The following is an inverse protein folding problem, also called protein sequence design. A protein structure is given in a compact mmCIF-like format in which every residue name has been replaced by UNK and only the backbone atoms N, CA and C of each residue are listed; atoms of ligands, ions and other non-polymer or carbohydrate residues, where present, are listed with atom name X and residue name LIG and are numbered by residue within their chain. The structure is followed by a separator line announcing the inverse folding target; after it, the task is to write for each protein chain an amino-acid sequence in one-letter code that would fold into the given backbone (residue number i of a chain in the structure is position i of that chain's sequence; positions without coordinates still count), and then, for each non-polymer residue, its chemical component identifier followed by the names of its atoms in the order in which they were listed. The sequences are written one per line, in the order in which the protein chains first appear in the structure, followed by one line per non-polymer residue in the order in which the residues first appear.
data_IF_154939614500
#
_entry.id   IF_154939614500
#
_cell.length_a   1.000
_cell.length_b   1.000
_cell.length_c   1.000
_cell.angle_alpha   90.00
_cell.angle_beta   90.00
_cell.angle_gamma   90.00
#
_symmetry.space_group_name_H-M   'P 1'
#
loop_
_entity.id
_entity.type
_entity.pdbx_description
1 polymer ?
#
# COMPACT_ATOMS: atom_id res chain seq x y z
N UNK A 1 6.39 -9.37 9.55
CA UNK A 1 5.19 -8.67 9.07
C UNK A 1 5.73 -9.61 7.55
N UNK A 2 4.25 -9.69 7.09
CA UNK A 2 4.31 -9.89 5.29
C UNK A 2 3.74 -8.81 4.76
N UNK A 3 4.35 -8.39 3.56
CA UNK A 3 4.13 -7.33 2.77
C UNK A 3 3.64 -7.48 1.22
N UNK A 4 3.04 -6.46 0.92
CA UNK A 4 2.62 -6.86 -1.00
C UNK A 4 1.82 -5.97 -0.93
N UNK A 5 0.99 -5.57 -2.18
CA UNK A 5 0.58 -4.67 -2.74
C UNK A 5 -0.59 -5.60 -4.12
N UNK A 6 -1.41 -4.82 -3.66
CA UNK A 6 -2.61 -5.11 -4.71
C UNK A 6 -3.45 -3.96 -5.16
N UNK A 7 -4.08 -3.90 -6.56
CA UNK A 7 -5.02 -3.07 -7.30
C UNK A 7 -6.33 -3.57 -7.30
N UNK A 8 -6.97 -2.50 -6.64
CA UNK A 8 -8.58 -2.64 -6.64
C UNK A 8 -8.91 -1.78 -7.60
N UNK A 9 -9.93 -2.40 -8.34
CA UNK A 9 -10.78 -1.82 -9.29
C UNK A 9 -11.93 -0.96 -8.87
N UNK A 10 -11.81 0.22 -9.27
CA UNK A 10 -13.35 1.07 -9.30
C UNK A 10 -14.28 0.67 -9.77
N UNK A 11 -14.61 -0.35 -10.62
CA UNK A 11 -15.16 -0.17 -11.87
C UNK A 11 -15.53 -1.83 -11.81
N UNK A 12 -17.12 -2.32 -11.83
CA UNK A 12 -17.43 -3.39 -11.83
C UNK A 12 -16.65 -4.34 -12.62
N UNK A 13 -16.37 -5.43 -11.97
CA UNK A 13 -15.43 -6.81 -13.08
C UNK A 13 -16.45 -7.80 -13.15
N UNK A 14 -16.56 -8.29 -14.41
CA UNK A 14 -17.86 -9.19 -14.78
C UNK A 14 -17.06 -10.40 -13.59
N UNK A 15 -18.15 -11.45 -13.54
CA UNK A 15 -17.84 -12.37 -12.90
C UNK A 15 -17.84 -13.64 -13.94
N UNK A 16 -16.77 -14.14 -14.03
CA UNK A 16 -17.02 -15.71 -15.24
C UNK A 16 -18.03 -16.57 -14.98
N UNK A 17 -18.16 -16.45 -13.84
CA UNK A 17 -19.11 -17.72 -12.59
C UNK A 17 -20.82 -17.02 -12.28
N UNK A 18 -21.93 -17.61 -12.45
CA UNK A 18 -22.84 -16.67 -11.90
C UNK A 18 -23.93 -18.51 -11.67
N UNK A 19 -24.69 -18.88 -10.83
CA UNK A 19 -25.37 -19.83 -10.69
C UNK A 19 -26.87 -19.32 -10.72
N UNK A 20 -27.14 -19.99 -12.04
CA UNK A 20 -28.56 -19.41 -12.72
C UNK A 20 -29.28 -20.47 -12.72
N UNK A 21 -30.64 -20.38 -12.94
CA UNK A 21 -31.83 -21.39 -13.65
C UNK A 21 -30.94 -21.91 -14.83
N UNK A 22 -31.49 -22.98 -15.82
CA UNK A 22 -30.83 -23.97 -16.74
C UNK A 22 -31.00 -22.89 -17.94
N UNK A 23 -32.49 -22.23 -17.82
CA UNK A 23 -33.16 -21.28 -19.14
C UNK A 23 -32.60 -19.84 -19.14
N UNK A 24 -31.49 -19.34 -18.20
CA UNK A 24 -31.77 -18.39 -17.85
C UNK A 24 -30.37 -17.77 -18.85
N UNK A 25 -30.52 -16.92 -19.76
CA UNK A 25 -29.55 -16.29 -20.40
C UNK A 25 -28.85 -15.39 -19.28
N UNK A 26 -27.54 -15.93 -18.81
CA UNK A 26 -26.27 -15.05 -18.42
C UNK A 26 -25.61 -13.82 -19.56
N UNK A 27 -26.26 -12.63 -19.28
CA UNK A 27 -25.26 -11.68 -19.93
C UNK A 27 -23.80 -11.16 -19.07
N UNK A 28 -22.92 -11.12 -19.49
CA UNK A 28 -21.71 -10.56 -19.18
C UNK A 28 -21.77 -9.24 -19.21
N UNK A 29 -21.97 -7.89 -17.95
CA UNK A 29 -22.01 -6.50 -18.81
C UNK A 29 -20.69 -6.14 -18.62
N UNK A 30 -20.01 -6.03 -19.04
CA UNK A 30 -18.92 -5.32 -19.16
C UNK A 30 -18.84 -4.10 -19.33
N UNK A 31 -19.02 -3.19 -18.16
CA UNK A 31 -19.10 -1.26 -18.25
C UNK A 31 -17.26 -1.46 -18.29
N UNK A 32 -17.13 -0.75 -19.41
CA UNK A 32 -16.12 -0.42 -19.49
C UNK A 32 -15.74 1.08 -18.90
N UNK A 33 -14.92 1.65 -18.20
CA UNK A 33 -14.64 3.01 -17.70
C UNK A 33 -14.08 3.92 -18.87
N UNK A 34 -15.02 5.24 -18.65
CA UNK A 34 -14.94 6.17 -19.37
C UNK A 34 -13.65 6.41 -19.97
N UNK A 35 -13.13 6.59 -21.31
CA UNK A 35 -12.04 7.02 -21.74
C UNK A 35 -10.71 7.78 -21.09
N UNK A 36 -11.49 8.74 -20.39
CA UNK A 36 -11.10 10.33 -19.10
C UNK A 36 -11.34 10.13 -18.13
N UNK A 37 -11.20 8.52 -17.88
CA UNK A 37 -11.86 8.47 -15.94
C UNK A 37 -10.48 8.34 -15.66
N UNK A 38 -10.00 9.39 -14.51
CA UNK A 38 -8.59 9.70 -14.16
C UNK A 38 -8.12 8.47 -12.79
N UNK A 39 -8.37 7.72 -12.74
CA UNK A 39 -8.06 6.77 -11.86
C UNK A 39 -9.43 5.41 -11.55
N UNK A 40 -8.47 4.42 -12.53
CA UNK A 40 -9.38 3.18 -12.85
C UNK A 40 -9.42 2.22 -11.87
N UNK A 41 -8.06 2.25 -11.12
CA UNK A 41 -8.10 1.33 -9.97
C UNK A 41 -7.08 2.24 -8.91
N UNK A 42 -7.11 1.52 -7.45
CA UNK A 42 -6.34 2.08 -6.34
C UNK A 42 -5.33 1.36 -6.32
N UNK A 43 -3.94 1.52 -6.00
CA UNK A 43 -2.79 0.76 -5.68
C UNK A 43 -2.69 0.75 -3.93
N UNK A 44 -2.77 -0.55 -2.81
CA UNK A 44 -2.91 -0.98 -1.76
C UNK A 44 -1.89 -1.71 -1.80
N UNK A 45 -0.69 -1.00 -0.79
CA UNK A 45 0.43 -1.56 0.22
C UNK A 45 -0.23 -2.19 1.10
N UNK A 46 -0.05 -2.90 1.67
CA UNK A 46 -0.36 -4.13 2.94
C UNK A 46 0.52 -4.90 3.47
N UNK A 47 0.71 -4.59 4.76
CA UNK A 47 1.59 -5.52 5.25
C UNK A 47 0.60 -5.95 6.77
N UNK A 48 1.28 -7.29 7.09
CA UNK A 48 -0.25 -7.98 7.68
C UNK A 48 1.30 -8.37 9.03
N UNK A 49 1.03 -8.23 10.32
CA UNK A 49 1.59 -8.73 11.33
C UNK A 49 1.58 -10.07 12.30
N UNK A 50 2.29 -10.56 12.06
CA UNK A 50 2.28 -12.25 11.79
C UNK A 50 1.92 -13.23 13.50
N UNK A 51 2.34 -11.71 14.40
CA UNK A 51 2.02 -12.06 15.83
C UNK A 51 0.37 -11.22 15.75
N UNK A 52 -0.37 -10.27 15.56
CA UNK A 52 -1.40 -9.81 16.21
C UNK A 52 -2.73 -9.95 14.95
N UNK A 53 -2.35 -10.37 14.00
CA UNK A 53 -2.97 -10.67 12.51
C UNK A 53 -3.35 -8.59 12.36
N UNK A 54 -2.73 -7.98 12.90
CA UNK A 54 -3.33 -6.96 12.12
C UNK A 54 -2.63 -6.86 11.07
N UNK A 55 -3.51 -5.53 10.27
CA UNK A 55 -3.09 -5.27 8.84
C UNK A 55 -3.01 -3.86 8.83
N UNK A 56 -1.24 -3.31 8.27
CA UNK A 56 -1.45 -2.34 8.31
C UNK A 56 -1.25 -1.81 6.48
N UNK A 57 -2.12 -0.12 6.08
CA UNK A 57 -2.47 -0.32 4.74
C UNK A 57 -2.11 1.03 4.36
N UNK A 58 -1.16 1.00 2.91
CA UNK A 58 -0.96 2.66 2.53
C UNK A 58 -1.42 2.62 1.00
N UNK A 59 -2.21 3.58 0.54
CA UNK A 59 -2.68 4.05 -0.77
C UNK A 59 -1.51 4.69 -1.42
N UNK A 60 -1.43 3.99 -2.54
CA UNK A 60 -0.60 5.44 -3.34
C UNK A 60 -1.19 5.61 -4.50
N UNK A 61 -1.04 6.95 -4.90
CA UNK A 61 -1.41 7.49 -6.20
C UNK A 61 -0.58 6.89 -7.64
N UNK A 62 -1.16 6.26 -7.82
CA UNK A 62 -0.75 5.62 -9.24
C UNK A 62 0.15 4.16 -9.11
N UNK A 63 1.21 4.17 -9.61
CA UNK A 63 1.63 2.42 -9.88
C UNK A 63 2.53 2.42 -8.59
N UNK A 64 2.57 1.00 -7.68
CA UNK A 64 3.97 1.32 -6.96
C UNK A 64 5.08 1.27 -7.51
N UNK A 65 5.96 1.79 -6.61
CA UNK A 65 7.72 2.50 -6.85
C UNK A 65 8.35 2.31 -6.05
N UNK A 66 9.37 2.61 -5.91
CA UNK A 66 10.50 2.83 -5.00
C UNK A 66 10.62 3.89 -3.49
N UNK A 67 9.49 4.92 -4.45
CA UNK A 67 9.60 5.76 -3.27
C UNK A 67 8.11 5.63 -2.69
N UNK A 68 7.11 4.91 -2.94
CA UNK A 68 5.60 4.86 -2.37
C UNK A 68 6.13 3.32 -1.41
N UNK A 69 7.00 2.83 -1.69
CA UNK A 69 7.97 1.97 -0.75
C UNK A 69 8.66 2.12 0.15
N UNK A 70 9.52 3.25 0.40
CA UNK A 70 10.34 3.82 1.58
C UNK A 70 9.32 4.81 2.44
N UNK A 71 8.33 5.11 1.71
CA UNK A 71 7.23 5.54 2.27
C UNK A 71 6.39 4.73 2.96
N UNK A 72 6.17 3.56 3.06
CA UNK A 72 5.23 2.47 3.45
C UNK A 72 6.16 1.94 4.62
N UNK A 73 7.64 1.99 4.27
CA UNK A 73 8.31 1.19 5.38
C UNK A 73 8.44 2.16 6.37
N UNK A 74 8.72 3.31 6.34
CA UNK A 74 8.97 4.62 7.25
C UNK A 74 7.19 4.47 7.97
N UNK A 75 6.35 4.69 7.32
CA UNK A 75 5.18 4.31 8.17
C UNK A 75 5.25 3.19 9.15
N UNK A 76 5.62 2.02 8.83
CA UNK A 76 5.85 0.36 9.60
C UNK A 76 6.97 0.80 10.66
N UNK A 77 7.63 1.31 10.02
CA UNK A 77 8.93 1.61 10.82
C UNK A 77 8.12 2.16 12.45
N UNK A 78 7.27 3.06 11.94
CA UNK A 78 6.55 4.22 13.21
C UNK A 78 5.68 3.03 14.20
N UNK A 79 5.10 2.35 13.16
CA UNK A 79 4.10 1.11 14.14
C UNK A 79 4.95 0.01 14.59
N UNK A 80 6.44 0.06 14.69
CA UNK A 80 6.89 -0.78 15.42
C UNK A 80 7.82 0.06 16.56
N UNK A 81 8.00 1.49 16.41
CA UNK A 81 8.47 2.12 17.20
C UNK A 81 7.24 2.69 18.44
N UNK A 82 5.96 2.28 18.44
CA UNK A 82 4.67 2.61 19.11
C UNK A 82 4.66 1.56 20.32
N UNK A 83 4.90 0.55 19.30
CA UNK A 83 5.17 -1.41 19.70
C UNK A 83 6.22 -1.29 20.54
N UNK A 84 7.60 -0.50 20.76
CA UNK A 84 8.09 -0.80 21.55
C UNK A 84 9.09 -2.12 20.76
N UNK A 85 9.40 -2.35 19.28
CA UNK A 85 10.68 -3.21 18.91
C UNK A 85 11.44 -2.79 18.10
N UNK A 86 12.19 -3.45 18.61
CA UNK A 86 13.61 -3.10 18.24
C UNK A 86 13.98 -3.47 17.09
N UNK A 87 13.41 -4.41 16.16
CA UNK A 87 13.60 -4.98 14.92
C UNK A 87 12.27 -5.33 14.34
N UNK A 88 12.02 -4.28 13.13
CA UNK A 88 11.21 -4.92 11.88
C UNK A 88 11.49 -5.85 11.43
N UNK A 89 10.82 -7.01 11.06
CA UNK A 89 11.01 -8.13 9.77
C UNK A 89 10.11 -8.48 9.17
N UNK A 90 10.23 -7.94 7.69
CA UNK A 90 9.22 -7.74 6.76
C UNK A 90 10.00 -8.86 5.47
N UNK A 91 9.01 -9.85 5.21
CA UNK A 91 8.92 -10.54 4.31
C UNK A 91 8.37 -10.31 2.50
N UNK A 92 8.91 -9.89 1.86
CA UNK A 92 8.27 -9.48 0.72
C UNK A 92 8.36 -10.52 -0.71
N UNK A 93 8.06 -10.02 -2.05
CA UNK A 93 8.40 -10.41 -2.92
C UNK A 93 8.99 -9.66 -3.99
N UNK A 94 9.50 -10.06 -5.09
CA UNK A 94 10.28 -10.22 -6.18
C UNK A 94 9.97 -8.76 -7.17
N UNK A 95 9.17 -8.38 -6.33
CA UNK A 95 8.94 -6.69 -7.11
C UNK A 95 9.99 -5.68 -7.27
N UNK A 96 10.03 -5.18 -8.41
CA UNK A 96 11.36 -4.66 -8.90
C UNK A 96 11.80 -3.15 -8.12
N UNK A 97 10.92 -2.72 -7.61
CA UNK A 97 10.86 -1.49 -6.43
C UNK A 97 11.50 -2.02 -5.49
N UNK A 98 11.29 -3.00 -5.20
CA UNK A 98 11.52 -4.12 -3.67
C UNK A 98 12.92 -4.05 -4.04
N UNK A 99 13.71 -4.80 -4.99
CA UNK A 99 15.20 -4.37 -5.31
C UNK A 99 15.78 -3.28 -5.71
N UNK A 100 15.44 -2.16 -5.79
CA UNK A 100 16.07 -1.57 -6.41
C UNK A 100 17.21 -0.96 -5.55
N UNK A 101 17.85 -0.57 -6.55
CA UNK A 101 18.83 0.62 -5.71
C UNK A 101 18.81 1.32 -4.49
N UNK A 102 17.66 2.41 -5.10
CA UNK A 102 17.39 3.40 -4.34
C UNK A 102 16.52 2.77 -2.83
N UNK A 103 15.98 1.52 -3.04
CA UNK A 103 15.28 1.07 -1.58
C UNK A 103 16.35 0.43 -0.63
N UNK A 104 17.09 -0.37 -1.16
CA UNK A 104 17.91 -1.09 -0.93
C UNK A 104 19.40 0.00 0.00
N UNK A 105 19.23 0.91 -0.60
CA UNK A 105 20.65 1.73 0.06
C UNK A 105 19.88 3.17 1.00
N UNK A 106 18.62 3.47 0.94
CA UNK A 106 17.47 3.40 2.36
C UNK A 106 17.65 2.83 3.20
N UNK A 107 17.45 1.20 2.90
CA UNK A 107 17.16 0.65 4.02
C UNK A 107 18.33 0.42 5.01
N UNK A 108 19.67 0.48 4.27
CA UNK A 108 20.87 0.55 4.78
C UNK A 108 21.40 1.65 5.33
N UNK A 109 21.15 3.29 5.27
CA UNK A 109 21.26 4.18 5.51
C UNK A 109 20.68 4.36 6.99
N UNK A 110 19.27 3.56 6.96
CA UNK A 110 18.52 3.65 7.92
C UNK A 110 19.47 2.58 8.92
N UNK A 111 19.20 1.45 8.78
CA UNK A 111 20.21 0.41 9.91
C UNK A 111 21.17 1.76 10.31
N UNK A 112 22.03 1.92 9.26
CA UNK A 112 23.00 3.01 10.20
C UNK A 112 23.00 3.67 11.29
N UNK A 113 21.86 4.53 10.66
CA UNK A 113 21.66 5.34 11.75
C UNK A 113 20.66 4.76 13.17
N UNK A 114 19.31 3.89 12.49
CA UNK A 114 19.06 3.30 13.95
C UNK A 114 20.09 2.34 15.02
N UNK A 115 21.16 2.00 14.35
CA UNK A 115 22.00 1.12 15.21
C UNK A 115 22.29 2.15 15.98
N UNK A 116 23.22 3.64 15.81
CA UNK A 116 24.05 4.74 16.55
C UNK A 116 22.72 5.14 17.40
N UNK A 117 21.30 5.55 16.89
CA UNK A 117 20.22 6.04 17.94
C UNK A 117 19.32 5.41 19.09
N UNK A 118 19.61 3.42 19.10
CA UNK A 118 18.84 2.96 19.48
C UNK A 118 17.61 2.45 18.68
N UNK A 119 17.53 3.04 17.53
CA UNK A 119 16.21 2.80 17.12
C UNK A 119 15.89 1.62 16.35
N UNK A 120 14.49 1.13 15.50
CA UNK A 120 14.04 0.24 15.41
C UNK A 120 15.11 -0.14 13.86
N UNK A 121 15.31 -1.16 13.83
CA UNK A 121 16.41 -1.65 12.54
C UNK A 121 15.33 -1.96 11.93
N UNK A 122 15.53 -2.52 10.38
CA UNK A 122 14.65 -2.99 9.43
C UNK A 122 15.28 -4.07 8.67
N UNK A 123 14.79 -5.62 8.51
CA UNK A 123 15.41 -6.72 7.73
C UNK A 123 14.19 -7.02 7.24
N UNK A 124 14.96 -7.02 5.81
CA UNK A 124 14.10 -7.24 4.67
C UNK A 124 14.80 -8.32 3.85
N UNK A 125 13.64 -9.40 4.07
CA UNK A 125 13.80 -10.93 3.46
C UNK A 125 12.71 -10.90 2.43
N UNK A 126 13.37 -11.32 0.81
CA UNK A 126 12.75 -11.66 -0.09
C UNK A 126 12.24 -13.51 -0.06
N UNK A 127 10.75 -13.46 -0.60
CA UNK A 127 10.11 -14.95 -0.43
C UNK A 127 10.47 -15.46 -1.65
N UNK A 128 10.67 -17.07 -1.44
CA UNK A 128 11.29 -18.03 -2.77
C UNK A 128 10.18 -17.45 -3.94
N UNK A 129 11.27 -17.32 -5.32
CA UNK A 129 10.27 -17.16 -6.60
C UNK A 129 9.53 -17.96 -6.80
N UNK A 130 7.98 -17.43 -7.40
CA UNK A 130 6.63 -18.47 -7.67
C UNK A 130 6.18 -18.69 -6.37
N UNK A 131 6.49 -18.88 -5.69
CA UNK A 131 5.78 -19.37 -4.09
C UNK A 131 5.20 -17.91 -3.27
N UNK A 132 3.86 -17.67 -3.81
CA UNK A 132 2.80 -16.66 -3.68
C UNK A 132 2.46 -16.83 -2.05
N UNK A 133 2.03 -18.32 -2.14
CA UNK A 133 1.37 -19.17 -0.93
C UNK A 133 2.53 -18.75 0.64
N UNK A 134 3.48 -18.66 0.94
CA UNK A 134 4.50 -17.67 1.55
C UNK A 134 3.84 -16.43 2.07
N UNK A 135 3.52 -15.94 1.18
CA UNK A 135 2.87 -14.67 1.65
C UNK A 135 1.49 -14.41 2.10
N UNK A 136 0.98 -14.06 3.41
CA UNK A 136 0.38 -14.08 4.23
C UNK A 136 -0.56 -12.86 3.76
N UNK A 137 -0.51 -11.97 2.74
CA UNK A 137 -1.36 -11.21 2.52
C UNK A 137 -1.76 -11.17 1.20
N UNK A 138 -1.68 -12.66 0.10
CA UNK A 138 -1.98 -12.91 -1.16
C UNK A 138 -3.71 -13.44 -0.52
N UNK A 139 -3.91 -14.07 -0.10
CA UNK A 139 -5.42 -14.74 0.47
C UNK A 139 -6.48 -13.50 1.11
N UNK A 140 -5.41 -12.68 2.21
CA UNK A 140 -6.37 -11.30 2.21
C UNK A 140 -6.82 -10.63 1.75
N UNK A 141 -5.71 -10.37 0.35
CA UNK A 141 -6.19 -9.90 -1.09
C UNK A 141 -7.62 -10.26 -1.93
N UNK A 142 -7.02 -11.67 -1.88
CA UNK A 142 -8.79 -12.42 -2.27
C UNK A 142 -10.18 -11.95 -2.01
N UNK A 143 -10.05 -11.95 -0.55
CA UNK A 143 -10.76 -11.67 0.26
C UNK A 143 -11.88 -10.29 0.40
N UNK A 144 -10.72 -9.49 0.63
CA UNK A 144 -10.94 -7.97 0.38
C UNK A 144 -11.63 -7.35 -0.76
N UNK A 145 -11.12 -7.96 -2.43
CA UNK A 145 -11.40 -7.81 -3.39
C UNK A 145 -13.21 -8.55 -3.51
N UNK A 146 -13.16 -9.41 -3.16
CA UNK A 146 -14.70 -10.24 -3.20
C UNK A 146 -15.59 -9.42 -2.21
N UNK A 147 -15.07 -8.88 -1.02
CA UNK A 147 -16.26 -7.56 -0.37
C UNK A 147 -16.25 -6.44 -0.08
N UNK A 148 -15.25 -5.62 -1.21
CA UNK A 148 -15.24 -4.52 -0.74
C UNK A 148 -15.61 -3.62 -2.43
N UNK A 149 -15.21 -4.75 -3.34
CA UNK A 149 -15.65 -4.38 -4.88
C UNK A 149 -17.43 -5.00 -5.10
N UNK A 150 -17.70 -3.81 -5.89
CA UNK A 150 -19.25 -3.93 -5.99
C UNK A 150 -19.61 -4.43 -7.62
N UNK A 151 -20.20 -5.39 -7.77
CA UNK A 151 -20.16 -6.10 -9.44
C UNK A 151 -20.47 -4.79 -10.25
N UNK A 152 -21.62 -4.20 -9.70
CA UNK A 152 -22.57 -4.06 -10.57
C UNK A 152 -22.33 -2.23 -11.05
N UNK A 153 -21.04 -1.24 -10.22
CA UNK A 153 -21.30 0.00 -10.37
C UNK A 153 -19.75 0.84 -10.51
N UNK A 154 -19.68 1.86 -10.46
CA UNK A 154 -18.47 2.67 -10.06
C UNK A 154 -18.50 2.94 -8.36
N UNK A 155 -17.11 2.85 -8.14
CA UNK A 155 -17.03 3.12 -6.72
C UNK A 155 -15.96 4.33 -6.75
N UNK A 156 -16.43 5.32 -5.94
CA UNK A 156 -15.21 6.53 -5.55
C UNK A 156 -14.25 6.37 -4.90
N UNK A 157 -12.89 6.56 -4.91
CA UNK A 157 -11.71 6.07 -4.46
C UNK A 157 -11.72 6.23 -3.02
N UNK A 158 -13.01 7.51 -2.45
CA UNK A 158 -12.57 7.46 -1.00
C UNK A 158 -13.59 6.17 -0.26
N UNK A 159 -14.27 6.54 -1.22
CA UNK A 159 -15.15 5.03 -0.38
C UNK A 159 -14.97 3.57 -0.56
N UNK A 160 -13.54 3.30 -1.63
CA UNK A 160 -13.10 1.79 -2.16
C UNK A 160 -12.11 2.17 -0.86
N UNK A 161 -11.33 3.31 -0.63
CA UNK A 161 -10.32 3.25 0.30
C UNK A 161 -11.19 3.17 1.94
N UNK A 162 -12.28 3.47 2.09
CA UNK A 162 -12.78 3.62 3.79
C UNK A 162 -13.51 1.97 3.72
N UNK A 163 -13.91 1.33 2.31
CA UNK A 163 -14.49 -0.17 2.49
C UNK A 163 -12.88 -0.68 2.85
N UNK A 164 -11.86 -0.60 2.37
CA UNK A 164 -10.68 -1.09 2.34
C UNK A 164 -10.20 -1.16 4.29
N UNK A 165 -10.30 -0.37 4.54
CA UNK A 165 -9.77 0.09 5.88
C UNK A 165 -10.93 -0.61 7.06
N UNK A 166 -12.26 -0.57 6.59
CA UNK A 166 -13.39 -1.23 7.37
C UNK A 166 -13.21 -2.60 7.61
N UNK A 167 -12.71 -3.42 6.18
CA UNK A 167 -12.81 -4.66 6.19
C UNK A 167 -11.38 -5.06 6.76
N UNK A 168 -10.39 -4.62 7.24
CA UNK A 168 -9.09 -4.75 7.51
C UNK A 168 -8.89 -4.55 9.10
N UNK A 169 -9.99 -3.49 9.54
CA UNK A 169 -10.45 -3.41 11.01
C UNK A 169 -9.07 -2.15 11.19
N UNK A 170 -8.84 -1.50 10.16
CA UNK A 170 -7.56 -0.70 10.53
C UNK A 170 -7.61 0.66 10.05
N UNK A 171 -6.55 1.60 10.44
CA UNK A 171 -6.79 3.21 10.36
C UNK A 171 -5.97 3.49 8.94
N UNK A 172 -5.83 4.62 8.65
CA UNK A 172 -5.36 5.73 8.29
C UNK A 172 -3.14 5.31 8.99
N UNK A 173 -2.34 5.02 8.51
CA UNK A 173 -1.44 5.00 9.27
C UNK A 173 -0.65 6.50 8.90
N UNK A 174 -0.64 7.23 10.73
CA UNK A 174 0.04 8.78 10.92
C UNK A 174 1.64 8.30 10.66
N UNK A 175 2.17 9.55 10.39
CA UNK A 175 3.39 9.59 9.91
C UNK A 175 3.44 10.53 11.55
N UNK A 176 4.00 10.16 12.35
CA UNK A 176 4.61 11.02 13.25
C UNK A 176 6.46 11.80 12.86
N UNK A 177 5.85 13.08 12.69
CA UNK A 177 7.29 13.79 11.94
C UNK A 177 7.95 14.81 13.05
N UNK A 178 8.45 13.43 14.28
CA UNK A 178 9.02 13.31 14.99
C UNK A 178 11.07 13.55 15.03
N UNK A 179 11.19 13.44 13.44
CA UNK A 179 12.64 13.37 13.21
C UNK A 179 12.86 14.63 12.59
N UNK A 180 13.42 14.74 12.54
CA UNK A 180 14.03 16.11 11.83
C UNK A 180 13.75 16.41 9.77
N UNK A 181 13.34 17.77 10.00
CA UNK A 181 13.16 18.23 8.70
C UNK A 181 14.51 17.57 7.54
N UNK A 182 15.63 17.15 7.70
CA UNK A 182 16.52 16.71 6.95
C UNK A 182 15.98 14.93 5.85
N UNK A 183 14.80 14.33 6.53
CA UNK A 183 14.55 13.38 5.84
C UNK A 183 13.84 13.73 5.01
N UNK A 184 12.76 14.45 5.13
CA UNK A 184 11.40 14.79 4.22
C UNK A 184 12.22 16.04 2.76
N UNK A 185 13.44 16.68 3.05
CA UNK A 185 14.51 17.28 2.48
C UNK A 185 15.15 16.32 0.70
N UNK A 186 15.05 15.10 1.26
CA UNK A 186 15.99 14.67 0.23
C UNK A 186 15.19 13.53 -0.33
N UNK A 187 13.41 13.16 -0.23
CA UNK A 187 12.42 12.89 -1.24
C UNK A 187 12.02 14.23 -1.76
N UNK A 188 11.49 15.43 -1.34
CA UNK A 188 11.25 16.87 -2.15
C UNK A 188 12.13 17.26 -2.77
N UNK A 189 13.40 17.48 -2.97
CA UNK A 189 14.27 18.00 -3.63
C UNK A 189 14.57 17.55 -5.05
N UNK A 190 13.71 16.09 -5.16
CA UNK A 190 13.87 15.63 -7.01
C UNK A 190 12.19 16.03 -7.71
N UNK A 191 11.27 15.93 -6.50
CA UNK A 191 9.99 16.30 -6.95
C UNK A 191 10.14 17.92 -7.91
N UNK A 192 11.03 18.98 -7.43
CA UNK A 192 11.28 20.13 -7.90
C UNK A 192 11.99 20.29 -9.29
N UNK A 193 12.30 19.30 -9.85
CA UNK A 193 12.99 19.47 -11.05
C UNK A 193 12.19 18.93 -12.27
N UNK A 194 11.15 18.23 -12.11
CA UNK A 194 10.35 17.90 -13.22
C UNK A 194 8.82 18.24 -13.24
N UNK A 195 8.16 18.60 -12.63
CA UNK A 195 6.72 18.88 -13.21
C UNK A 195 6.76 20.66 -12.88
N UNK A 196 6.96 21.29 -13.76
CA UNK A 196 6.47 22.37 -14.05
C UNK A 196 5.28 22.04 -15.25
N UNK A 197 4.05 21.17 -14.86
CA UNK A 197 2.53 21.26 -15.66
C UNK A 197 1.82 20.17 -14.39
N UNK A 198 0.87 20.62 -14.06
CA UNK A 198 -0.28 20.09 -13.78
C UNK A 198 -0.88 20.56 -12.65
N UNK A 199 -1.64 21.11 -12.57
CA UNK A 199 -2.78 21.99 -11.18
C UNK A 199 -4.05 20.94 -11.04
N UNK A 200 -3.98 20.13 -9.79
CA UNK A 200 -5.19 19.95 -9.15
C UNK A 200 -4.89 19.09 -8.78
N UNK A 201 -5.04 18.54 -7.26
CA UNK A 201 -5.51 17.47 -6.17
C UNK A 201 -4.19 17.46 -5.38
N UNK A 202 -4.55 17.59 -4.13
CA UNK A 202 -2.92 17.39 -3.40
C UNK A 202 -3.44 15.99 -2.17
N UNK A 203 -3.24 15.35 -1.75
CA UNK A 203 -3.43 14.03 -0.83
C UNK A 203 -3.45 15.34 0.20
N UNK A 204 -4.44 14.92 1.27
CA UNK A 204 -4.61 15.60 2.75
C UNK A 204 -3.68 15.09 3.37
N UNK A 205 -2.12 15.67 3.99
CA UNK A 205 -1.63 15.36 4.45
C UNK A 205 -1.80 16.32 6.26
N UNK A 206 -2.17 15.66 6.94
CA UNK A 206 -3.35 16.11 8.67
C UNK A 206 -1.06 16.05 9.09
N UNK A 207 -0.68 17.32 8.74
CA UNK A 207 0.05 17.72 10.21
C UNK A 207 -0.40 18.24 11.44
N UNK A 208 -0.46 17.26 11.99
CA UNK A 208 -0.33 18.22 13.73
C UNK A 208 0.67 18.13 14.25
N UNK A 209 0.68 19.41 14.66
CA UNK A 209 1.70 19.71 15.84
C UNK A 209 1.17 19.84 16.98
N UNK A 210 2.01 18.69 17.92
CA UNK A 210 2.08 18.75 19.15
C UNK A 210 2.81 20.37 19.92
N UNK A 211 2.35 21.05 20.58
CA UNK A 211 2.75 22.01 21.79
C UNK A 211 3.63 21.72 22.49
#
# INVERSE_FOLDING_TARGET
MDQDESWFSRFAQPQAHAWAASDAQLRLVQREPPEDAPQKAIACFGAADLATEQVHLYFSDGQPNSEHTILFLQMLLEVARQAQKRVLVLNWDHASWHKSRRVKQWVRTHNRRAKAEEDVRLLTFLLPKKSPWLNTMEPRWVHAKRNVCEPDGEIAPETLRRRLYAHFRTHPLQLTLNHSAAELHYGWRTMQHEEIHDTKHHPILVVRRSS
#
